data_IF_135592254629
#
_entry.id   IF_135592254629
#
_cell.length_a   1.000
_cell.length_b   1.000
_cell.length_c   1.000
_cell.angle_alpha   90.00
_cell.angle_beta   90.00
_cell.angle_gamma   90.00
#
_symmetry.space_group_name_H-M   'P 1'
#
loop_
_entity.id
_entity.type
_entity.pdbx_description
1 polymer ?
#
# COMPACT_ATOMS: atom_id res chain seq x y z
N UNK A 1 34.35 20.19 29.39
CA UNK A 1 33.85 20.93 28.30
C UNK A 1 33.43 20.71 26.69
N UNK A 2 35.07 20.48 26.48
CA UNK A 2 35.25 20.03 24.90
C UNK A 2 34.49 18.64 25.12
N UNK A 3 34.27 17.41 25.79
CA UNK A 3 33.67 16.55 25.29
C UNK A 3 32.26 16.27 25.45
N UNK A 4 31.43 16.85 25.80
CA UNK A 4 30.20 17.18 25.89
C UNK A 4 29.80 18.07 24.04
N UNK A 5 30.70 18.90 24.22
CA UNK A 5 30.17 19.31 23.33
C UNK A 5 30.20 18.29 21.14
N UNK A 6 31.19 17.42 21.78
CA UNK A 6 31.93 16.48 20.75
C UNK A 6 30.47 15.13 20.72
N UNK A 7 29.98 14.75 21.70
CA UNK A 7 28.82 14.51 21.75
C UNK A 7 27.39 15.30 21.30
N UNK A 8 27.31 16.17 21.59
CA UNK A 8 26.16 17.06 21.00
C UNK A 8 26.28 16.93 19.56
N UNK A 9 27.57 17.05 18.55
CA UNK A 9 27.84 16.83 17.58
C UNK A 9 27.88 15.51 16.74
N UNK A 10 27.22 14.35 17.84
CA UNK A 10 26.91 13.29 17.20
C UNK A 10 25.68 13.30 17.19
N UNK A 11 24.88 14.18 17.23
CA UNK A 11 23.20 13.74 17.42
C UNK A 11 22.86 15.20 16.50
N UNK A 12 22.69 15.50 15.38
CA UNK A 12 22.72 16.26 14.50
C UNK A 12 20.97 15.51 13.88
N UNK A 13 20.14 15.47 14.52
CA UNK A 13 18.81 15.69 14.09
C UNK A 13 18.25 16.83 13.60
N UNK A 14 17.86 16.65 12.61
CA UNK A 14 17.77 17.75 11.84
C UNK A 14 16.89 18.68 12.43
N UNK A 15 17.39 20.27 12.68
CA UNK A 15 16.74 21.03 13.53
C UNK A 15 14.91 20.92 12.91
N UNK A 16 14.76 20.73 11.65
CA UNK A 16 13.25 20.46 11.59
C UNK A 16 12.32 19.99 11.94
N UNK A 17 12.94 19.17 12.78
CA UNK A 17 11.51 18.15 13.63
C UNK A 17 11.56 18.21 15.03
N UNK A 18 11.45 19.51 15.85
CA UNK A 18 11.16 19.72 16.79
C UNK A 18 9.56 19.74 16.66
N UNK A 19 8.69 19.30 18.17
CA UNK A 19 7.54 18.85 17.90
C UNK A 19 6.28 20.03 17.60
N UNK A 20 7.06 20.97 17.52
CA UNK A 20 6.55 22.55 17.56
C UNK A 20 6.07 22.85 15.65
N UNK A 21 6.62 22.33 14.77
CA UNK A 21 6.72 22.29 13.11
C UNK A 21 5.48 21.80 12.82
N UNK A 22 3.77 21.04 13.01
CA UNK A 22 3.47 20.50 12.29
C UNK A 22 2.91 20.76 11.09
N UNK A 23 3.29 22.20 11.08
CA UNK A 23 2.82 22.35 9.19
C UNK A 23 3.66 22.53 8.24
N UNK A 24 4.51 21.35 8.54
CA UNK A 24 5.25 21.29 6.93
C UNK A 24 4.29 20.38 5.77
N UNK A 25 4.99 20.92 4.62
CA UNK A 25 4.14 20.18 3.20
C UNK A 25 4.55 18.83 3.10
N UNK A 26 3.96 18.15 2.85
CA UNK A 26 4.36 17.31 2.39
C UNK A 26 5.55 16.20 1.40
N UNK A 27 5.87 17.19 0.68
CA UNK A 27 7.39 16.98 -0.19
C UNK A 27 8.41 17.34 1.04
N UNK A 28 8.13 18.45 1.81
CA UNK A 28 9.14 18.35 2.92
C UNK A 28 9.39 16.92 3.59
N UNK A 29 8.07 16.09 4.48
CA UNK A 29 8.29 15.51 5.29
C UNK A 29 8.94 14.16 4.20
N UNK A 30 8.53 14.30 3.12
CA UNK A 30 8.73 12.54 2.40
C UNK A 30 10.82 12.99 2.17
N UNK A 31 10.90 14.34 2.10
CA UNK A 31 12.56 14.45 1.70
C UNK A 31 13.27 14.44 3.51
N UNK A 32 12.86 15.25 4.25
CA UNK A 32 13.15 15.16 5.44
C UNK A 32 13.06 14.19 6.61
N UNK A 33 11.88 14.10 7.25
CA UNK A 33 11.64 12.99 8.31
C UNK A 33 12.07 11.88 8.41
N UNK A 34 12.30 11.56 9.49
CA UNK A 34 13.42 10.04 9.62
C UNK A 34 14.60 10.03 9.17
N UNK A 35 15.30 10.84 8.95
CA UNK A 35 16.19 10.67 8.34
C UNK A 35 17.62 10.90 9.25
N UNK A 36 18.45 10.35 9.39
CA UNK A 36 19.06 9.83 10.20
C UNK A 36 20.90 10.26 10.15
N UNK A 37 21.20 11.21 9.97
CA UNK A 37 22.10 11.79 9.77
C UNK A 37 23.59 11.54 10.68
N UNK A 38 23.38 10.23 11.02
CA UNK A 38 24.90 9.51 11.70
C UNK A 38 26.50 9.95 11.01
N UNK A 39 26.89 10.41 11.96
CA UNK A 39 28.59 11.02 11.29
C UNK A 39 28.42 11.86 10.40
N UNK A 40 26.91 13.16 10.52
CA UNK A 40 27.53 14.07 9.72
C UNK A 40 27.23 13.85 8.06
N UNK A 41 26.49 12.42 7.72
CA UNK A 41 26.01 12.57 6.30
C UNK A 41 24.75 13.32 6.20
N UNK A 42 24.17 13.43 4.91
CA UNK A 42 22.68 13.94 4.38
C UNK A 42 21.93 13.12 4.51
N UNK A 43 22.35 11.81 3.99
CA UNK A 43 21.40 10.20 4.24
C UNK A 43 21.43 9.16 5.25
N UNK A 44 20.51 8.91 5.60
CA UNK A 44 20.58 7.14 6.84
C UNK A 44 21.97 6.64 6.14
N UNK A 45 23.21 6.28 6.82
CA UNK A 45 24.26 5.03 6.08
C UNK A 45 23.19 3.86 6.45
N UNK A 46 24.07 3.09 5.79
CA UNK A 46 23.55 1.79 6.03
C UNK A 46 24.56 0.80 7.43
N UNK A 47 23.34 0.44 8.71
CA UNK A 47 24.08 -0.02 9.37
C UNK A 47 23.87 -1.76 9.35
N UNK A 48 24.90 -2.42 8.65
CA UNK A 48 24.34 -4.09 8.78
C UNK A 48 25.10 -4.72 10.28
N UNK A 49 24.27 -4.12 11.25
CA UNK A 49 24.53 -4.97 12.83
C UNK A 49 23.18 -5.68 13.07
N UNK A 50 23.46 -7.05 13.25
CA UNK A 50 22.65 -7.64 14.15
C UNK A 50 22.25 -7.33 15.51
N UNK A 51 23.56 -6.88 16.02
CA UNK A 51 23.32 -6.66 17.48
C UNK A 51 24.29 -5.24 18.05
N UNK A 52 23.93 -4.98 19.54
CA UNK A 52 24.49 -3.30 19.40
C UNK A 52 25.25 -4.00 20.81
N UNK A 53 26.42 -3.07 21.13
CA UNK A 53 26.75 -3.04 22.66
C UNK A 53 25.05 -2.72 23.54
N UNK A 54 25.41 -3.71 24.51
CA UNK A 54 24.97 -2.99 25.67
C UNK A 54 25.37 -1.89 26.85
N UNK A 55 24.23 -1.03 26.42
CA UNK A 55 25.25 0.56 27.33
C UNK A 55 23.88 -0.09 28.84
N UNK A 56 24.37 0.90 29.40
CA UNK A 56 23.11 1.32 30.61
C UNK A 56 22.43 1.82 30.24
N UNK A 57 22.05 3.00 29.29
CA UNK A 57 21.09 3.62 28.80
C UNK A 57 20.03 3.04 27.95
N UNK A 58 20.49 1.96 26.96
CA UNK A 58 19.79 1.13 26.41
C UNK A 58 19.01 -0.52 27.66
N UNK A 59 20.00 -0.60 28.67
CA UNK A 59 19.00 -1.72 29.26
C UNK A 59 18.20 -0.83 30.42
N UNK A 60 18.44 0.19 30.21
CA UNK A 60 17.53 0.88 31.50
C UNK A 60 16.02 1.69 30.53
N UNK A 61 16.18 1.79 29.18
CA UNK A 61 14.81 1.98 27.93
C UNK A 61 14.60 0.65 27.70
N UNK A 62 15.07 -0.73 27.56
CA UNK A 62 14.62 -1.74 27.26
C UNK A 62 13.45 -2.23 28.80
N UNK A 63 14.21 -2.10 29.75
CA UNK A 63 13.66 -2.68 30.97
C UNK A 63 12.29 -1.51 31.58
N UNK A 64 12.23 -0.30 30.82
CA UNK A 64 11.09 0.71 30.96
C UNK A 64 10.25 0.41 29.47
N UNK A 65 10.27 -0.62 29.17
CA UNK A 65 9.29 -0.96 27.97
C UNK A 65 9.57 -0.57 26.46
N UNK A 66 10.62 0.96 26.51
CA UNK A 66 11.08 1.36 25.23
C UNK A 66 11.03 0.40 24.02
N UNK A 67 9.94 0.74 23.28
CA UNK A 67 9.86 -0.13 22.03
C UNK A 67 11.20 -0.17 21.05
N UNK A 68 11.78 0.79 20.81
CA UNK A 68 12.43 1.41 19.67
C UNK A 68 14.30 0.90 20.25
N UNK A 69 14.22 0.76 21.55
CA UNK A 69 15.56 0.21 22.44
C UNK A 69 16.66 -0.64 21.00
N UNK A 70 17.26 0.14 20.74
CA UNK A 70 18.62 -1.14 19.63
C UNK A 70 19.14 -2.23 20.57
N UNK A 71 18.73 -3.09 20.41
CA UNK A 71 19.51 -3.83 21.16
C UNK A 71 19.98 -4.87 20.24
N UNK A 72 19.02 -5.38 19.28
CA UNK A 72 19.13 -6.81 18.29
C UNK A 72 18.48 -6.49 17.22
N UNK A 73 18.52 -6.46 15.88
CA UNK A 73 18.18 -5.48 14.93
C UNK A 73 16.48 -6.31 14.48
N UNK A 74 16.27 -7.71 14.96
CA UNK A 74 14.53 -7.94 14.93
C UNK A 74 13.94 -7.24 15.51
N UNK A 75 14.36 -6.00 16.88
CA UNK A 75 13.58 -5.58 17.46
C UNK A 75 13.62 -4.03 17.08
N UNK A 76 14.88 -3.49 16.37
CA UNK A 76 14.70 -2.57 15.80
C UNK A 76 16.18 -2.08 15.24
N UNK A 77 16.59 -1.21 14.43
CA UNK A 77 17.54 -0.76 13.76
C UNK A 77 17.97 0.73 12.99
N UNK A 78 18.59 1.11 13.31
CA UNK A 78 18.69 2.95 12.68
C UNK A 78 17.87 2.91 11.21
N UNK A 79 17.90 1.83 10.70
CA UNK A 79 17.58 2.36 8.98
C UNK A 79 15.96 1.65 9.42
N UNK A 80 15.78 0.99 9.88
CA UNK A 80 13.92 0.15 9.72
C UNK A 80 13.09 2.06 10.59
N UNK A 81 13.98 2.51 11.62
CA UNK A 81 13.24 3.37 12.38
C UNK A 81 13.66 4.76 11.50
N UNK A 82 14.27 4.68 10.62
CA UNK A 82 14.40 5.68 9.99
C UNK A 82 13.07 6.09 8.93
N UNK A 83 12.60 4.91 8.31
CA UNK A 83 11.62 4.45 7.25
C UNK A 83 10.40 4.54 7.98
N UNK A 84 10.40 3.85 9.03
CA UNK A 84 8.87 4.34 10.35
C UNK A 84 8.66 5.48 9.85
N UNK A 85 9.61 6.45 10.72
CA UNK A 85 9.42 8.05 11.20
C UNK A 85 9.05 8.44 9.68
N UNK A 86 9.53 7.95 8.60
CA UNK A 86 9.38 8.91 7.32
C UNK A 86 7.78 8.72 7.15
N UNK A 87 7.05 7.37 6.70
CA UNK A 87 6.27 7.08 7.05
C UNK A 87 4.73 7.63 7.42
N UNK A 88 5.62 7.63 9.26
CA UNK A 88 4.63 8.35 10.21
C UNK A 88 4.41 9.34 9.89
N UNK A 89 5.03 10.38 9.79
CA UNK A 89 5.21 11.89 8.94
C UNK A 89 4.31 12.19 8.02
N UNK A 90 4.37 11.45 7.05
CA UNK A 90 3.52 11.42 5.61
C UNK A 90 2.13 10.97 5.47
N UNK A 91 1.84 10.12 6.44
CA UNK A 91 0.58 9.51 6.98
C UNK A 91 -0.40 10.37 7.99
N UNK A 92 0.62 11.20 8.66
CA UNK A 92 0.45 12.05 9.82
C UNK A 92 -0.44 10.95 11.17
N UNK A 93 0.30 10.05 11.50
CA UNK A 93 0.01 8.87 12.08
C UNK A 93 0.68 9.24 13.59
N UNK A 94 0.60 8.39 14.68
CA UNK A 94 1.05 8.78 15.91
C UNK A 94 2.26 7.91 16.49
N UNK A 95 2.08 6.83 15.42
CA UNK A 95 3.50 5.68 15.27
C UNK A 95 3.36 4.99 14.43
N UNK A 96 4.47 4.30 14.39
CA UNK A 96 4.50 3.21 12.86
C UNK A 96 5.25 2.01 13.48
N UNK A 97 5.55 0.69 12.61
CA UNK A 97 6.43 -0.15 12.27
C UNK A 97 6.57 -0.49 10.77
N UNK A 98 8.06 -0.83 10.87
CA UNK A 98 8.40 -1.32 9.51
C UNK A 98 8.83 -2.92 9.40
N UNK A 99 8.23 -3.62 8.43
CA UNK A 99 8.05 -4.65 8.05
C UNK A 99 8.87 -5.55 6.86
N UNK A 100 9.26 -6.61 6.68
CA UNK A 100 10.08 -7.14 5.65
C UNK A 100 9.43 -7.50 4.25
N UNK A 101 7.93 -7.35 4.38
CA UNK A 101 6.81 -7.28 3.38
C UNK A 101 5.53 -6.95 3.76
N UNK A 102 4.91 -6.11 2.46
CA UNK A 102 3.03 -5.90 3.07
C UNK A 102 2.17 -6.73 3.54
N UNK A 103 2.78 -8.30 3.27
CA UNK A 103 1.60 -9.40 3.82
C UNK A 103 2.50 -9.50 5.28
N UNK A 104 3.56 -9.57 5.88
CA UNK A 104 3.95 -9.27 7.02
C UNK A 104 3.41 -8.00 7.60
N UNK A 105 3.48 -7.10 7.65
CA UNK A 105 2.61 -5.88 8.20
C UNK A 105 1.15 -6.40 8.42
N UNK A 106 0.38 -7.07 6.95
CA UNK A 106 -0.75 -7.53 7.38
C UNK A 106 -1.04 -8.06 8.30
N UNK A 107 -0.37 -9.84 8.03
CA UNK A 107 -0.63 -10.67 9.15
C UNK A 107 -0.08 -10.70 10.51
N UNK A 108 0.89 -9.66 10.41
CA UNK A 108 0.93 -9.38 12.42
C UNK A 108 0.46 -8.43 12.92
N UNK A 109 -0.33 -7.42 11.75
CA UNK A 109 -1.71 -6.62 12.44
C UNK A 109 -2.73 -7.93 12.73
N UNK A 110 -3.19 -8.59 12.10
CA UNK A 110 -4.27 -9.21 11.93
C UNK A 110 -4.35 -10.22 13.34
N UNK A 111 -3.20 -10.87 13.64
CA UNK A 111 -2.67 -12.20 14.07
C UNK A 111 -2.66 -11.25 15.58
N UNK A 112 -2.32 -10.07 15.90
CA UNK A 112 -1.46 -9.46 16.75
C UNK A 112 -2.47 -8.77 17.46
N UNK A 113 -3.74 -8.38 16.99
CA UNK A 113 -5.14 -7.70 17.76
C UNK A 113 -6.17 -8.47 17.49
N UNK A 114 -6.11 -9.11 16.67
CA UNK A 114 -7.17 -10.45 16.71
C UNK A 114 -7.05 -12.30 17.62
N UNK A 115 -8.09 -12.30 18.32
CA UNK A 115 -7.43 -13.85 19.12
C UNK A 115 -8.99 -14.84 18.51
N UNK A 116 -8.50 -16.19 19.40
CA UNK A 116 -9.42 -17.06 18.84
C UNK A 116 -11.18 -16.83 19.23
N UNK A 117 -11.85 -16.69 18.49
CA UNK A 117 -13.32 -16.37 18.56
C UNK A 117 -13.65 -15.08 18.45
N UNK A 118 -12.57 -13.98 17.96
CA UNK A 118 -12.66 -12.46 17.51
C UNK A 118 -13.01 -12.77 16.14
N UNK A 119 -13.94 -11.82 15.63
CA UNK A 119 -14.46 -11.66 14.23
C UNK A 119 -14.15 -10.50 13.73
N UNK A 120 -13.80 -10.39 12.51
CA UNK A 120 -13.43 -9.43 11.43
C UNK A 120 -14.46 -9.02 10.46
N UNK A 121 -14.78 -8.26 10.14
CA UNK A 121 -15.60 -7.90 8.61
C UNK A 121 -14.33 -7.17 7.39
N UNK A 122 -14.00 -7.78 6.53
CA UNK A 122 -13.68 -7.92 5.50
C UNK A 122 -13.60 -7.11 4.19
N UNK A 123 -13.19 -6.62 3.28
CA UNK A 123 -13.79 -6.15 2.13
C UNK A 123 -13.64 -7.23 1.31
N UNK A 124 -14.58 -7.80 0.34
CA UNK A 124 -14.61 -8.51 -0.45
C UNK A 124 -13.67 -8.67 -1.88
N UNK A 125 -13.27 -7.18 -1.83
CA UNK A 125 -12.53 -6.76 -2.75
C UNK A 125 -11.06 -6.53 -2.18
N UNK A 126 -10.37 -7.67 -1.97
CA UNK A 126 -9.11 -7.04 -1.47
C UNK A 126 -8.16 -8.06 -2.59
N UNK A 127 -6.55 -7.68 -2.05
CA UNK A 127 -5.42 -8.02 -2.69
C UNK A 127 -5.19 -9.58 -2.24
N UNK A 128 -5.20 -10.86 -3.75
CA UNK A 128 -5.33 -12.08 -3.41
C UNK A 128 -4.72 -12.78 -2.30
N UNK A 129 -3.44 -12.20 -2.03
CA UNK A 129 -2.58 -12.25 -0.64
C UNK A 129 -3.49 -12.10 0.62
N UNK A 130 -4.12 -11.22 0.73
CA UNK A 130 -4.92 -10.65 1.78
C UNK A 130 -6.25 -11.57 1.81
N UNK A 131 -6.96 -12.13 0.84
CA UNK A 131 -7.98 -12.58 0.52
C UNK A 131 -7.68 -14.21 0.77
N UNK A 132 -6.59 -14.90 0.63
CA UNK A 132 -6.17 -15.80 1.14
C UNK A 132 -5.72 -15.95 2.92
N UNK A 133 -5.35 -15.23 3.38
CA UNK A 133 -4.96 -15.11 4.92
C UNK A 133 -6.31 -15.20 5.42
N UNK A 134 -7.21 -14.38 4.91
CA UNK A 134 -8.80 -14.21 5.43
C UNK A 134 -9.39 -15.64 5.51
N UNK A 135 -9.63 -15.90 4.06
CA UNK A 135 -10.12 -17.36 3.88
C UNK A 135 -10.08 -18.19 4.66
N UNK A 136 -8.88 -18.54 4.62
CA UNK A 136 -7.96 -19.68 4.31
C UNK A 136 -7.01 -20.00 5.76
N UNK A 137 -6.34 -18.92 6.40
CA UNK A 137 -5.42 -18.97 7.49
C UNK A 137 -6.17 -18.26 9.05
N UNK A 138 -6.58 -17.07 8.76
CA UNK A 138 -7.55 -16.91 10.17
C UNK A 138 -8.43 -17.72 11.08
N UNK A 139 -9.02 -18.64 9.86
CA UNK A 139 -10.45 -19.74 10.09
C UNK A 139 -9.69 -20.47 11.35
N UNK A 140 -8.34 -21.26 10.92
CA UNK A 140 -7.23 -21.90 11.37
C UNK A 140 -7.12 -21.78 12.77
N UNK A 141 -7.13 -20.30 13.15
CA UNK A 141 -6.55 -20.01 14.19
C UNK A 141 -7.88 -19.54 14.96
N UNK A 142 -9.08 -19.91 14.60
CA UNK A 142 -10.13 -19.49 15.21
C UNK A 142 -10.29 -18.19 15.33
N UNK A 143 -10.63 -17.28 14.30
CA UNK A 143 -10.92 -16.18 14.23
C UNK A 143 -12.01 -15.74 12.99
N UNK A 144 -13.35 -15.97 13.06
CA UNK A 144 -14.26 -15.62 12.06
C UNK A 144 -13.83 -14.28 11.09
N UNK A 145 -14.70 -14.66 9.84
CA UNK A 145 -14.32 -13.45 8.86
C UNK A 145 -15.41 -13.48 8.15
N UNK A 146 -16.10 -12.24 8.05
CA UNK A 146 -17.00 -12.03 7.01
C UNK A 146 -16.98 -10.85 6.33
N UNK A 147 -16.86 -11.28 4.39
CA UNK A 147 -16.83 -10.78 3.49
C UNK A 147 -17.61 -9.69 3.08
N UNK A 148 -17.43 -8.39 3.02
CA UNK A 148 -18.66 -7.49 2.62
C UNK A 148 -18.64 -6.81 1.53
N UNK A 149 -19.44 -6.20 0.98
CA UNK A 149 -19.29 -5.52 -0.06
C UNK A 149 -18.89 -4.32 0.24
N UNK A 150 -17.81 -3.33 -0.74
CA UNK A 150 -16.66 -2.53 0.15
C UNK A 150 -17.61 -0.83 -0.78
N UNK A 151 -18.23 -0.90 -1.56
CA UNK A 151 -19.31 -0.26 -2.11
C UNK A 151 -20.40 0.39 -1.24
N UNK A 152 -20.90 -0.60 -0.20
CA UNK A 152 -22.20 -0.34 0.63
C UNK A 152 -21.77 -0.46 2.16
N UNK A 153 -21.53 0.57 2.72
CA UNK A 153 -21.39 0.46 3.64
C UNK A 153 -22.51 -0.27 4.79
N UNK A 154 -23.31 -0.25 4.47
CA UNK A 154 -24.44 -0.71 5.42
C UNK A 154 -24.04 -2.36 5.47
N UNK A 155 -23.55 -2.82 4.30
CA UNK A 155 -23.45 -4.59 4.50
C UNK A 155 -22.25 -5.02 5.13
N UNK A 156 -21.25 -3.85 5.85
CA UNK A 156 -20.48 -3.30 6.97
C UNK A 156 -21.32 -4.01 8.06
N UNK A 157 -22.05 -3.17 8.26
CA UNK A 157 -23.25 -2.99 9.50
C UNK A 157 -24.12 -4.17 9.85
N UNK A 158 -24.51 -4.67 8.83
CA UNK A 158 -25.31 -5.82 8.90
C UNK A 158 -24.48 -7.22 9.25
N UNK A 159 -23.19 -7.37 8.88
CA UNK A 159 -22.10 -8.21 9.38
C UNK A 159 -21.93 -8.38 11.22
N UNK A 160 -21.82 -7.02 11.48
CA UNK A 160 -21.59 -6.68 13.02
C UNK A 160 -22.05 -7.92 14.02
N UNK A 161 -21.18 -8.76 14.58
CA UNK A 161 -21.72 -9.46 15.55
C UNK A 161 -21.29 -8.82 16.94
N UNK A 162 -21.84 -9.94 18.31
CA UNK A 162 -21.13 -9.44 19.50
C UNK A 162 -19.67 -9.58 19.27
N UNK A 163 -18.69 -10.34 18.82
CA UNK A 163 -17.55 -10.88 19.19
C UNK A 163 -16.77 -9.88 17.91
N UNK A 164 -17.57 -9.21 16.95
CA UNK A 164 -16.76 -8.27 16.27
C UNK A 164 -15.77 -7.32 16.47
N UNK A 165 -14.27 -7.54 16.37
CA UNK A 165 -13.36 -6.44 16.92
C UNK A 165 -12.74 -5.69 15.68
N UNK A 166 -13.09 -5.92 14.16
CA UNK A 166 -12.24 -5.06 13.28
C UNK A 166 -13.13 -4.92 12.43
N UNK A 167 -12.73 -4.03 11.77
CA UNK A 167 -13.24 -3.72 9.82
C UNK A 167 -11.61 -3.38 9.28
N UNK A 168 -11.86 -4.24 8.25
CA UNK A 168 -10.51 -3.77 7.20
C UNK A 168 -10.93 -3.51 5.61
N UNK A 169 -10.11 -2.68 5.37
CA UNK A 169 -10.50 -2.04 3.76
C UNK A 169 -9.38 -1.97 2.94
N UNK A 170 -9.77 -1.90 2.19
CA UNK A 170 -8.35 -1.34 0.81
C UNK A 170 -9.01 0.36 0.36
N UNK A 171 -8.49 1.45 0.30
CA UNK A 171 -8.65 2.50 0.13
C UNK A 171 -9.27 2.53 -1.39
N UNK A 172 -8.43 1.91 -2.41
CA UNK A 172 -8.72 1.48 -3.46
C UNK A 172 -8.65 0.23 -3.92
N UNK A 173 -9.82 -0.80 -4.24
CA UNK A 173 -9.89 -2.42 -4.46
C UNK A 173 -8.65 -2.74 -5.22
N UNK A 174 -8.08 -3.87 -5.32
CA UNK A 174 -7.30 -4.43 -6.30
C UNK A 174 -8.39 -6.25 -6.88
N UNK A 175 -8.44 -5.66 -7.96
CA UNK A 175 -7.70 -5.36 -9.09
C UNK A 175 -8.75 -4.39 -10.14
N UNK A 176 -9.94 -4.13 -9.23
CA UNK A 176 -11.46 -3.42 -10.10
C UNK A 176 -11.61 -2.03 -10.44
N UNK A 177 -10.66 -1.80 -9.18
CA UNK A 177 -10.30 -0.26 -8.36
C UNK A 177 -11.91 0.51 -7.81
N UNK A 178 -12.34 -0.14 -7.15
CA UNK A 178 -13.73 0.42 -6.27
C UNK A 178 -13.05 0.99 -5.48
N UNK A 179 -13.58 2.40 -5.11
CA UNK A 179 -13.55 3.07 -4.13
C UNK A 179 -14.21 2.76 -2.78
N UNK A 180 -12.90 2.85 -1.67
CA UNK A 180 -14.09 2.70 -0.50
C UNK A 180 -14.47 4.50 0.18
N UNK A 181 -15.39 4.14 0.54
CA UNK A 181 -15.91 5.42 1.63
C UNK A 181 -15.46 5.26 3.05
N UNK A 182 -14.26 5.68 2.86
CA UNK A 182 -13.36 6.29 4.46
C UNK A 182 -14.25 6.23 5.49
N UNK A 183 -15.04 7.25 4.96
CA UNK A 183 -15.58 8.34 6.22
C UNK A 183 -16.80 7.72 6.77
N UNK A 184 -17.44 7.04 5.92
CA UNK A 184 -18.51 5.97 6.37
C UNK A 184 -17.99 4.83 7.05
N UNK A 185 -17.21 3.98 6.56
CA UNK A 185 -15.90 3.09 7.19
C UNK A 185 -15.85 3.43 8.81
N UNK A 186 -15.09 4.06 8.89
CA UNK A 186 -14.38 4.95 10.12
C UNK A 186 -15.62 5.20 11.26
N UNK A 187 -17.07 6.14 10.55
CA UNK A 187 -18.07 6.21 11.55
C UNK A 187 -18.65 5.36 12.07
N UNK A 188 -18.71 3.87 11.16
CA UNK A 188 -19.16 2.24 11.41
C UNK A 188 -18.15 1.68 12.72
N UNK A 189 -16.90 2.23 12.21
CA UNK A 189 -15.99 1.63 13.24
C UNK A 189 -16.20 2.20 14.38
N UNK A 190 -16.49 3.28 14.75
CA UNK A 190 -16.25 4.36 15.93
C UNK A 190 -17.79 4.37 16.91
N UNK A 191 -18.80 4.11 15.97
CA UNK A 191 -20.27 3.45 16.74
C UNK A 191 -19.93 2.83 17.02
N UNK A 192 -19.38 1.36 16.76
CA UNK A 192 -19.02 0.17 17.56
C UNK A 192 -18.06 -0.34 17.87
N UNK A 193 -16.36 0.74 18.35
CA UNK A 193 -16.02 0.33 19.16
C UNK A 193 -15.10 -0.48 18.53
N UNK A 194 -14.91 -0.42 17.13
CA UNK A 194 -14.34 -1.52 16.39
C UNK A 194 -13.03 -1.25 15.68
N UNK A 195 -11.69 -1.60 15.89
CA UNK A 195 -10.46 -0.98 14.90
C UNK A 195 -10.78 -1.08 13.60
N UNK A 196 -10.66 -0.34 13.22
CA UNK A 196 -10.56 0.30 11.80
C UNK A 196 -9.12 0.06 11.23
N UNK A 197 -9.18 -0.46 10.50
CA UNK A 197 -7.60 -0.82 9.37
C UNK A 197 -8.10 -0.88 7.82
N UNK A 198 -7.07 0.05 7.35
CA UNK A 198 -7.12 0.41 6.12
C UNK A 198 -5.76 0.13 4.83
N UNK A 199 -5.62 -1.06 3.80
CA UNK A 199 -4.83 -1.07 3.01
C UNK A 199 -4.42 0.11 2.36
N UNK A 200 -3.73 1.45 2.28
CA UNK A 200 -3.74 2.58 1.21
C UNK A 200 -2.61 2.27 0.53
N UNK A 201 -1.94 0.87 0.00
CA UNK A 201 -0.88 0.81 -1.06
C UNK A 201 -0.93 1.76 -2.21
N UNK A 202 -2.29 1.48 -2.76
CA UNK A 202 -2.44 2.21 -4.36
C UNK A 202 -2.99 3.49 -4.17
N UNK A 203 -3.63 4.29 -2.73
CA UNK A 203 -3.28 5.59 -3.21
C UNK A 203 -1.74 6.61 -2.79
N UNK A 204 -1.11 5.64 -1.78
CA UNK A 204 0.16 6.09 -0.97
C UNK A 204 -0.56 7.05 0.00
N UNK A 205 0.19 7.48 0.80
CA UNK A 205 -0.04 8.83 1.53
C UNK A 205 0.03 10.11 0.48
N UNK A 206 0.85 10.08 -0.74
CA UNK A 206 0.41 11.58 -1.25
C UNK A 206 -1.09 11.60 -1.81
N UNK A 207 -1.58 10.51 -2.47
CA UNK A 207 -3.01 10.46 -2.45
C UNK A 207 -3.93 10.33 -1.68
N UNK A 208 -4.39 9.45 -0.46
CA UNK A 208 -5.10 10.03 0.41
C UNK A 208 -4.32 9.73 1.71
N UNK A 209 -4.84 10.11 2.97
CA UNK A 209 -4.17 9.60 4.38
C UNK A 209 -5.42 9.19 5.15
N UNK A 210 -6.07 8.21 5.30
CA UNK A 210 -6.81 7.70 5.88
C UNK A 210 -7.23 8.06 7.61
N UNK A 211 -5.80 8.01 8.19
CA UNK A 211 -5.58 8.97 9.41
C UNK A 211 -6.88 10.09 9.81
N UNK A 212 -6.61 10.78 8.30
CA UNK A 212 -7.76 11.90 8.59
C UNK A 212 -9.07 11.92 8.73
N UNK A 213 -9.49 11.00 8.32
CA UNK A 213 -10.96 10.09 8.27
C UNK A 213 -10.92 9.51 9.49
N UNK A 214 -10.09 9.10 10.25
CA UNK A 214 -10.22 8.74 11.76
C UNK A 214 -10.29 7.35 11.80
N UNK A 215 -9.03 6.44 10.67
CA UNK A 215 -8.87 5.13 10.80
C UNK A 215 -7.85 4.99 11.70
N UNK A 216 -8.06 3.98 12.77
CA UNK A 216 -6.69 3.89 13.47
C UNK A 216 -5.49 3.17 13.10
N UNK A 217 -5.53 2.41 12.19
CA UNK A 217 -4.19 2.14 11.37
C UNK A 217 -4.41 2.26 9.72
N UNK A 218 -3.26 2.31 9.01
CA UNK A 218 -3.25 2.26 8.17
C UNK A 218 -1.87 1.31 7.62
N UNK A 219 -2.17 0.57 6.43
CA UNK A 219 -0.93 -0.56 6.07
C UNK A 219 -0.75 0.14 4.53
N UNK A 220 0.71 -0.24 4.86
CA UNK A 220 1.46 -0.35 3.01
C UNK A 220 2.42 -1.38 2.60
N UNK A 221 2.41 -1.76 1.70
CA UNK A 221 2.50 -2.41 1.26
C UNK A 221 4.14 -1.22 0.17
N UNK A 222 5.40 -1.19 1.19
CA UNK A 222 6.61 -0.65 0.75
C UNK A 222 6.90 -0.86 -0.73
N UNK A 223 6.64 -1.74 -1.09
CA UNK A 223 7.53 -2.99 -2.53
C UNK A 223 7.03 -2.03 -3.56
N UNK A 224 5.63 -0.89 -3.37
CA UNK A 224 4.56 -0.52 -4.46
C UNK A 224 5.22 0.94 -4.79
N UNK A 225 4.58 1.99 -4.85
CA UNK A 225 5.25 3.50 -4.86
C UNK A 225 5.84 4.03 -3.89
N UNK A 226 5.65 3.21 -2.72
CA UNK A 226 6.48 4.33 -1.70
C UNK A 226 8.28 3.47 -1.86
N UNK A 227 8.88 2.30 -2.67
CA UNK A 227 10.14 1.80 -3.45
C UNK A 227 9.65 2.54 -4.16
N UNK A 228 9.16 2.36 -5.31
CA UNK A 228 9.04 3.36 -6.54
C UNK A 228 10.05 2.54 -7.70
N UNK A 229 10.74 1.53 -7.18
CA UNK A 229 11.92 1.21 -8.18
C UNK A 229 11.79 -0.35 -8.79
N UNK A 230 10.81 -0.87 -8.45
CA UNK A 230 10.85 -2.72 -8.34
C UNK A 230 11.89 -3.60 -7.62
N UNK A 231 12.74 -2.70 -6.68
CA UNK A 231 13.87 -3.35 -6.51
C UNK A 231 14.06 -4.19 -5.40
N UNK A 232 12.54 -4.03 -4.18
CA UNK A 232 12.90 -4.44 -2.74
C UNK A 232 11.31 -4.55 -2.63
N UNK A 233 11.45 -5.13 -1.71
CA UNK A 233 9.77 -5.63 -0.70
C UNK A 233 9.71 -5.32 0.96
N UNK A 234 9.14 -4.91 1.27
CA UNK A 234 8.54 -3.90 2.35
C UNK A 234 7.68 -3.62 2.44
N UNK A 235 6.95 -3.35 4.00
CA UNK A 235 5.91 -3.20 4.61
C UNK A 235 5.52 -2.04 5.52
N UNK A 236 4.50 -1.65 6.00
CA UNK A 236 4.49 -0.66 6.99
C UNK A 236 3.47 -0.77 7.55
N UNK A 237 2.74 -0.68 9.02
CA UNK A 237 1.64 -0.52 10.22
C UNK A 237 1.74 0.97 10.50
N UNK A 238 0.98 1.89 10.31
CA UNK A 238 1.37 3.39 11.07
C UNK A 238 -0.41 3.35 11.72
N UNK A 239 -0.45 4.31 12.27
CA UNK A 239 -1.85 4.45 13.31
C UNK A 239 -1.49 4.91 14.88
N UNK A 240 -2.29 4.92 15.51
CA UNK A 240 -2.70 4.97 16.81
C UNK A 240 -1.53 4.17 17.48
N UNK A 241 -1.21 4.82 18.53
CA UNK A 241 0.65 4.61 19.57
C UNK A 241 -0.11 3.52 19.90
N UNK A 242 -0.92 3.17 20.86
CA UNK A 242 -1.81 1.92 21.47
C UNK A 242 -1.56 0.64 20.59
N UNK A 243 -2.62 0.78 19.38
CA UNK A 243 -2.15 -0.35 19.03
C UNK A 243 -0.78 -0.99 17.80
N UNK A 244 -0.30 0.05 17.54
CA UNK A 244 1.37 -0.15 17.68
C UNK A 244 2.33 -0.92 18.62
N UNK A 245 1.85 -0.62 19.95
CA UNK A 245 2.45 -0.88 20.77
C UNK A 245 2.32 -2.36 21.48
N UNK A 246 0.72 -2.82 20.53
CA UNK A 246 0.27 -4.29 20.63
C UNK A 246 0.79 -5.31 19.36
N UNK A 247 0.90 -4.15 17.88
CA UNK A 247 1.52 -4.75 17.34
C UNK A 247 2.98 -5.17 17.39
N UNK A 248 3.85 -4.53 17.87
CA UNK A 248 4.98 -4.72 17.83
C UNK A 248 5.84 -5.79 18.55
N UNK A 249 5.32 -6.48 19.80
CA UNK A 249 5.91 -7.49 20.13
C UNK A 249 5.82 -8.97 19.35
N UNK A 250 4.16 -8.89 18.17
CA UNK A 250 4.29 -9.76 17.49
C UNK A 250 5.21 -9.57 16.06
N UNK A 251 5.23 -8.69 15.90
CA UNK A 251 6.48 -8.62 15.00
C UNK A 251 7.57 -9.16 15.21
N UNK A 252 8.14 -8.97 15.87
CA UNK A 252 9.86 -9.17 16.99
C UNK A 252 9.36 -11.31 17.08
N UNK A 253 7.95 -11.50 17.90
CA UNK A 253 8.18 -12.85 17.44
C UNK A 253 7.41 -13.54 16.34
N UNK A 254 7.25 -13.13 15.42
CA UNK A 254 6.68 -13.57 13.74
C UNK A 254 8.14 -13.67 13.23
N UNK A 255 9.08 -12.73 13.90
CA UNK A 255 10.47 -12.50 12.59
C UNK A 255 9.94 -11.56 11.21
N UNK A 256 9.20 -10.79 10.87
CA UNK A 256 8.98 -10.34 10.21
C UNK A 256 10.13 -8.46 9.99
N UNK A 257 10.94 -8.94 10.69
CA UNK A 257 11.83 -7.77 10.46
C UNK A 257 11.97 -7.10 9.30
N UNK A 258 12.46 -5.61 8.61
CA UNK A 258 13.16 -5.23 7.88
C UNK A 258 14.80 -5.03 7.84
N UNK A 259 15.19 -5.23 6.39
CA UNK A 259 16.89 -5.38 6.29
C UNK A 259 17.04 -4.10 6.17
N UNK A 260 18.51 -3.99 6.72
CA UNK A 260 18.87 -2.64 6.63
C UNK A 260 18.84 -2.04 5.42
N UNK A 261 19.41 -2.51 4.60
CA UNK A 261 19.80 -2.39 2.89
C UNK A 261 18.24 -1.87 2.29
N UNK A 262 17.69 -2.67 2.11
CA UNK A 262 16.61 -2.53 1.85
C UNK A 262 15.58 -1.22 2.41
N UNK A 263 15.94 -1.12 3.66
CA UNK A 263 15.23 0.37 4.13
C UNK A 263 16.06 1.53 4.00
N UNK A 264 17.50 1.51 3.33
CA UNK A 264 18.25 2.48 2.59
C UNK A 264 17.62 2.77 1.30
N UNK A 265 16.80 1.34 0.73
CA UNK A 265 16.72 1.61 -0.94
C UNK A 265 14.78 2.35 -0.42
N UNK A 266 14.20 1.68 0.24
CA UNK A 266 12.91 2.51 0.80
C UNK A 266 13.09 3.78 1.11
N UNK A 267 13.82 4.48 1.59
CA UNK A 267 14.07 5.51 2.01
C UNK A 267 14.16 6.65 1.03
N UNK A 268 15.40 6.09 0.22
CA UNK A 268 15.74 6.47 -0.90
C UNK A 268 14.40 7.02 -2.27
N UNK A 269 13.37 5.98 -1.95
CA UNK A 269 12.44 5.85 -2.90
C UNK A 269 11.15 6.43 -2.65
N UNK A 270 11.24 7.01 -1.05
CA UNK A 270 10.15 7.53 -0.28
C UNK A 270 10.64 9.39 -0.59
N UNK A 271 11.17 9.57 -0.64
CA UNK A 271 12.17 10.60 -1.13
C UNK A 271 11.63 11.48 -2.29
N UNK A 272 11.26 10.77 -3.27
CA UNK A 272 11.00 11.46 -4.94
C UNK A 272 9.26 11.09 -5.20
N UNK A 273 8.44 10.23 -3.73
CA UNK A 273 7.26 9.67 -4.19
C UNK A 273 6.31 11.26 -5.02
N UNK A 274 6.53 12.35 -4.26
CA UNK A 274 5.96 13.60 -4.26
C UNK A 274 5.69 13.95 -5.95
N UNK A 275 6.92 13.56 -6.32
CA UNK A 275 7.85 14.03 -7.44
C UNK A 275 7.22 13.07 -8.64
N UNK A 276 7.21 11.59 -8.27
CA UNK A 276 7.12 10.18 -8.87
C UNK A 276 5.29 10.70 -9.22
N UNK A 277 4.71 10.45 -7.92
CA UNK A 277 2.97 10.55 -8.35
C UNK A 277 2.52 11.51 -9.41
N UNK A 278 2.23 12.64 -9.32
CA UNK A 278 1.68 13.15 -10.27
C UNK A 278 1.84 12.73 -11.52
N UNK A 279 3.33 12.30 -11.68
CA UNK A 279 3.09 11.62 -13.56
C UNK A 279 2.59 10.52 -13.51
N UNK A 280 2.96 9.44 -12.64
CA UNK A 280 2.33 8.32 -12.65
C UNK A 280 0.13 8.60 -12.69
N UNK A 281 -0.27 9.56 -12.04
CA UNK A 281 -1.75 10.08 -11.88
C UNK A 281 -2.31 10.61 -13.37
N UNK A 282 -1.26 11.67 -13.95
CA UNK A 282 -1.31 12.20 -15.50
C UNK A 282 -1.83 11.54 -15.89
N UNK A 283 -0.66 10.61 -16.62
CA UNK A 283 -0.36 9.33 -17.65
C UNK A 283 -1.55 8.45 -17.17
N UNK A 284 -1.97 7.85 -16.23
CA UNK A 284 -2.73 7.24 -16.10
C UNK A 284 -4.79 7.64 -16.65
N UNK A 285 -4.81 9.21 -16.19
CA UNK A 285 -5.80 9.39 -16.32
C UNK A 285 -5.80 10.05 -17.91
N UNK A 286 -5.01 10.44 -18.72
CA UNK A 286 -5.12 10.83 -19.92
C UNK A 286 -5.17 8.83 -20.98
N UNK A 287 -4.09 8.34 -20.57
CA UNK A 287 -4.35 6.66 -21.13
C UNK A 287 -6.19 6.34 -21.16
N UNK A 288 -6.46 6.46 -19.51
CA UNK A 288 -8.15 6.03 -19.42
C UNK A 288 -9.08 6.74 -20.37
N UNK A 289 -8.60 7.91 -20.35
CA UNK A 289 -9.51 8.63 -21.49
C UNK A 289 -9.61 8.22 -23.33
N UNK A 290 -8.13 7.90 -23.09
CA UNK A 290 -7.57 7.55 -24.94
C UNK A 290 -8.62 5.87 -24.91
N UNK A 291 -8.17 5.21 -24.24
CA UNK A 291 -8.64 3.88 -24.15
C UNK A 291 -10.35 3.62 -23.84
N UNK A 292 -11.39 4.59 -23.33
CA UNK A 292 -12.63 4.72 -23.20
C UNK A 292 -13.55 4.86 -24.55
N UNK A 293 -12.12 5.76 -25.29
CA UNK A 293 -12.99 5.96 -26.25
C UNK A 293 -12.68 4.78 -27.57
N UNK A 294 -11.98 3.77 -27.22
CA UNK A 294 -11.19 3.14 -28.26
C UNK A 294 -11.93 1.65 -28.33
N UNK A 295 -12.19 1.58 -30.17
CA UNK A 295 -13.43 0.51 -30.51
C UNK A 295 -12.85 -1.14 -30.20
N UNK A 296 -11.72 -1.53 -29.52
CA UNK A 296 -11.13 -2.74 -28.75
C UNK A 296 -11.94 -2.85 -27.44
N UNK A 297 -11.70 -1.84 -26.74
CA UNK A 297 -11.91 -1.56 -25.21
C UNK A 297 -14.09 -1.31 -24.91
N UNK A 298 -14.17 -2.52 -23.97
CA UNK A 298 -15.38 -2.72 -23.57
C UNK A 298 -15.47 -1.71 -22.76
N UNK A 299 -14.90 -1.81 -21.30
CA UNK A 299 -15.10 -0.76 -20.47
C UNK A 299 -13.93 -0.37 -19.94
N UNK A 300 -13.60 0.98 -19.35
CA UNK A 300 -12.57 1.60 -18.47
C UNK A 300 -13.05 1.97 -17.18
N UNK A 301 -12.19 1.20 -16.35
CA UNK A 301 -12.68 1.64 -14.66
C UNK A 301 -11.01 2.42 -14.03
N UNK A 302 -11.55 3.70 -14.14
CA UNK A 302 -10.01 4.91 -13.40
C UNK A 302 -11.14 5.75 -12.56
N UNK A 303 -10.45 6.42 -12.03
CA UNK A 303 -11.18 7.02 -10.88
C UNK A 303 -11.32 8.84 -11.25
N UNK A 304 -10.68 9.15 -12.64
CA UNK A 304 -10.47 10.37 -13.62
C UNK A 304 -11.92 10.51 -14.34
N UNK A 305 -12.47 9.52 -14.67
CA UNK A 305 -13.64 9.29 -15.64
C UNK A 305 -14.80 9.26 -15.08
N UNK A 306 -15.53 10.75 -15.52
CA UNK A 306 -16.79 10.71 -14.89
C UNK A 306 -18.07 9.79 -15.21
N UNK A 307 -18.09 8.55 -16.09
CA UNK A 307 -18.83 7.70 -16.00
C UNK A 307 -18.41 6.72 -15.36
N UNK A 308 -17.30 6.52 -14.34
CA UNK A 308 -16.49 5.70 -13.39
C UNK A 308 -17.94 5.56 -12.16
N UNK A 309 -18.44 4.32 -11.79
CA UNK A 309 -19.57 4.24 -11.14
C UNK A 309 -18.80 5.09 -9.62
N UNK A 310 -17.40 5.41 -8.72
CA UNK A 310 -17.36 5.89 -8.04
C UNK A 310 -16.87 6.86 -7.88
N UNK A 311 -16.63 8.25 -9.45
CA UNK A 311 -16.08 9.22 -9.77
C UNK A 311 -16.77 10.46 -8.91
N UNK A 312 -17.99 10.47 -7.95
CA UNK A 312 -18.51 11.69 -7.37
C UNK A 312 -17.37 10.91 -5.73
N UNK A 313 -17.33 9.95 -5.11
CA UNK A 313 -16.53 9.46 -4.23
C UNK A 313 -14.89 9.30 -4.35
N UNK A 314 -14.72 8.97 -5.36
CA UNK A 314 -13.53 9.23 -5.49
C UNK A 314 -12.74 10.85 -5.76
N UNK A 315 -13.57 11.32 -5.89
CA UNK A 315 -13.18 13.41 -6.09
C UNK A 315 -12.52 13.71 -4.80
N UNK A 316 -13.66 12.99 -3.53
CA UNK A 316 -13.21 13.22 -2.20
C UNK A 316 -12.36 12.19 -1.36
N UNK A 317 -12.05 11.10 -2.17
CA UNK A 317 -11.23 9.94 -1.34
C UNK A 317 -10.35 10.05 -1.96
N UNK A 318 -9.57 10.30 -3.23
CA UNK A 318 -8.84 10.50 -4.17
C UNK A 318 -8.47 11.98 -5.14
N UNK A 319 -8.42 12.57 -4.54
CA UNK A 319 -8.29 14.04 -5.23
C UNK A 319 -7.47 14.51 -6.13
N UNK A 320 -6.59 13.78 -5.83
CA UNK A 320 -5.25 13.93 -7.10
C UNK A 320 -5.19 12.36 -7.88
N UNK A 321 -6.47 11.75 -7.92
CA UNK A 321 -6.22 10.49 -8.97
C UNK A 321 -5.77 9.10 -8.32
N UNK A 322 -5.45 8.44 -9.46
CA UNK A 322 -4.68 6.70 -9.24
C UNK A 322 -3.68 6.84 -10.51
N UNK A 323 -2.25 5.91 -10.07
CA UNK A 323 -2.18 5.72 -11.25
C UNK A 323 -2.17 4.24 -11.59
N UNK A 324 -3.12 3.70 -11.26
CA UNK A 324 -3.58 2.08 -11.72
C UNK A 324 -5.07 2.49 -12.61
N UNK A 325 -5.26 1.63 -13.40
CA UNK A 325 -6.37 2.00 -14.63
C UNK A 325 -6.48 0.50 -14.34
N UNK A 326 -7.71 -0.15 -14.99
CA UNK A 326 -8.19 -0.99 -15.37
C UNK A 326 -9.21 -1.42 -16.15
N UNK A 327 -9.33 -2.45 -17.53
CA UNK A 327 -10.30 -2.19 -18.56
C UNK A 327 -10.10 -3.37 -19.31
N UNK A 328 -11.55 -3.42 -20.02
CA UNK A 328 -11.98 -5.11 -20.72
C UNK A 328 -11.38 -4.87 -21.99
N UNK A 329 -10.60 -6.04 -22.50
CA UNK A 329 -10.24 -5.64 -24.01
C UNK A 329 -11.55 -6.68 -24.71
N UNK A 330 -12.31 -6.03 -25.91
CA UNK A 330 -13.21 -6.76 -26.31
C UNK A 330 -12.94 -8.48 -27.11
N UNK A 331 -13.39 -9.37 -26.67
CA UNK A 331 -13.21 -10.50 -27.63
C UNK A 331 -12.57 -11.58 -26.21
N UNK A 332 -12.73 -11.05 -24.88
CA UNK A 332 -12.32 -11.72 -24.02
C UNK A 332 -10.68 -12.07 -23.98
N UNK A 333 -10.69 -13.08 -23.17
CA UNK A 333 -8.87 -13.71 -22.68
C UNK A 333 -8.20 -13.77 -23.26
N UNK A 334 -8.87 -14.64 -25.01
CA UNK A 334 -7.67 -14.96 -25.68
C UNK A 334 -7.35 -13.85 -26.40
N UNK A 335 -8.47 -12.41 -26.34
CA UNK A 335 -7.65 -11.13 -27.11
C UNK A 335 -7.26 -10.29 -26.46
N UNK A 336 -7.35 -10.35 -24.68
CA UNK A 336 -6.58 -9.74 -24.07
C UNK A 336 -5.13 -10.17 -24.03
N UNK A 337 -5.01 -11.76 -23.72
CA UNK A 337 -3.75 -12.42 -23.61
C UNK A 337 -2.76 -11.96 -25.32
N UNK A 338 -3.65 -12.06 -25.88
CA UNK A 338 -2.64 -11.72 -27.44
C UNK A 338 -2.56 -9.85 -27.41
N UNK A 339 -3.04 -9.56 -26.86
CA UNK A 339 -2.81 -7.55 -26.80
C UNK A 339 -1.16 -7.76 -25.58
N UNK A 340 -1.64 -8.27 -24.52
CA UNK A 340 -0.40 -8.64 -23.74
C UNK A 340 1.03 -8.91 -24.51
N UNK A 341 1.13 -9.91 -25.15
CA UNK A 341 1.90 -10.79 -25.87
C UNK A 341 2.49 -10.15 -27.11
N UNK A 342 1.45 -8.61 -27.75
CA UNK A 342 1.87 -7.68 -28.82
C UNK A 342 2.34 -6.68 -27.94
N UNK A 343 2.76 -6.02 -26.51
CA UNK A 343 3.10 -5.12 -26.66
C UNK A 343 4.82 -5.04 -26.87
N UNK A 344 5.56 -4.48 -26.52
CA UNK A 344 7.07 -4.14 -26.82
C UNK A 344 7.58 -3.05 -25.99
N UNK A 345 6.84 -2.10 -25.11
CA UNK A 345 7.63 -1.57 -24.18
C UNK A 345 7.19 -2.14 -22.93
N UNK A 346 5.80 -1.65 -22.69
CA UNK A 346 5.32 -2.36 -21.49
C UNK A 346 4.95 -3.60 -21.00
N UNK A 347 5.89 -3.69 -19.82
CA UNK A 347 5.71 -5.44 -19.40
C UNK A 347 4.57 -5.99 -19.16
N UNK A 348 4.21 -7.22 -19.31
CA UNK A 348 3.69 -7.88 -18.91
C UNK A 348 3.95 -8.57 -17.35
N UNK A 349 3.70 -8.05 -16.67
CA UNK A 349 4.30 -8.44 -15.11
C UNK A 349 3.20 -8.40 -13.99
N UNK A 350 3.37 -9.08 -12.76
CA UNK A 350 3.17 -8.50 -11.69
C UNK A 350 3.27 -7.72 -10.80
N UNK A 351 2.83 -7.06 -9.63
CA UNK A 351 2.87 -5.87 -8.61
C UNK A 351 2.83 -4.69 -9.41
N UNK A 352 2.98 -3.23 -8.96
CA UNK A 352 2.76 -2.01 -9.58
C UNK A 352 3.16 -1.06 -9.00
N UNK A 353 3.14 0.11 -9.16
CA UNK A 353 4.16 1.38 -8.72
C UNK A 353 5.70 1.55 -8.58
N UNK A 354 5.80 0.88 -9.43
CA UNK A 354 7.07 0.85 -10.47
C UNK A 354 7.24 2.09 -11.01
N UNK A 355 8.52 2.99 -11.27
CA UNK A 355 8.69 3.93 -12.54
C UNK A 355 8.68 3.29 -13.95
N UNK A 356 8.50 1.89 -14.38
CA UNK A 356 8.07 1.36 -15.52
C UNK A 356 6.56 1.41 -15.25
N UNK A 357 5.60 1.20 -17.14
CA UNK A 357 4.61 0.54 -17.23
C UNK A 357 4.53 -1.00 -17.13
N UNK A 358 3.39 -1.51 -16.08
CA UNK A 358 2.93 -2.65 -16.02
C UNK A 358 1.96 -3.30 -16.69
N UNK A 359 2.02 -4.58 -16.85
CA UNK A 359 0.27 -4.97 -17.34
C UNK A 359 -0.15 -6.13 -17.10
N UNK A 360 -1.04 -6.62 -16.44
CA UNK A 360 -1.44 -8.19 -16.64
C UNK A 360 -3.18 -8.83 -16.73
N UNK A 361 -3.27 -9.61 -16.25
CA UNK A 361 -4.30 -10.34 -16.62
C UNK A 361 -4.69 -10.95 -15.56
N UNK A 362 -5.78 -10.21 -14.59
CA UNK A 362 -5.35 -11.16 -12.80
C UNK A 362 -6.01 -12.29 -12.70
N UNK A 363 -6.65 -12.79 -13.62
CA UNK A 363 -7.54 -14.39 -14.14
C UNK A 363 -5.73 -15.53 -14.22
N UNK A 364 -4.83 -15.06 -14.50
CA UNK A 364 -3.81 -15.86 -14.85
C UNK A 364 -2.20 -15.33 -14.14
N UNK A 365 -2.52 -14.44 -13.10
CA UNK A 365 -1.42 -13.76 -12.33
C UNK A 365 -1.63 -13.43 -10.42
N UNK A 366 -2.32 -12.52 -10.36
CA UNK A 366 -2.42 -11.74 -8.88
C UNK A 366 -3.78 -12.42 -8.51
N UNK A 367 -4.56 -12.79 -9.10
CA UNK A 367 -6.25 -13.12 -8.85
C UNK A 367 -6.04 -15.18 -9.32
N UNK A 368 -5.54 -15.51 -10.01
CA UNK A 368 -5.21 -16.95 -10.42
C UNK A 368 -5.71 -18.37 -9.66
N UNK A 369 -5.49 -18.18 -7.98
CA UNK A 369 -6.25 -19.10 -7.18
C UNK A 369 -7.44 -18.33 -6.31
N UNK A 370 -7.63 -17.11 -6.92
CA UNK A 370 -9.49 -16.92 -6.22
C UNK A 370 -10.39 -17.74 -7.09
N UNK A 371 -11.64 -18.39 -6.71
CA UNK A 371 -12.39 -19.34 -7.60
C UNK A 371 -13.13 -18.07 -8.57
N UNK A 372 -13.26 -18.73 -9.53
CA UNK A 372 -13.67 -17.84 -10.91
C UNK A 372 -15.25 -16.94 -10.65
N UNK A 373 -15.80 -17.86 -10.10
CA UNK A 373 -17.22 -17.18 -10.08
C UNK A 373 -17.12 -15.71 -8.75
N UNK A 374 -16.37 -16.09 -7.98
CA UNK A 374 -15.79 -14.98 -6.98
C UNK A 374 -15.07 -13.90 -8.14
N UNK A 375 -14.60 -14.32 -8.36
CA UNK A 375 -13.39 -13.40 -9.92
C UNK A 375 -14.85 -12.41 -10.56
N UNK A 376 -15.54 -12.99 -11.49
CA UNK A 376 -16.74 -12.72 -11.74
C UNK A 376 -17.90 -11.79 -11.14
N UNK A 377 -18.42 -11.65 -10.08
CA UNK A 377 -18.81 -11.35 -9.05
C UNK A 377 -17.93 -10.06 -8.53
N UNK A 378 -16.59 -10.00 -8.54
CA UNK A 378 -15.98 -8.94 -7.99
C UNK A 378 -15.64 -7.96 -9.06
N UNK A 379 -16.04 -8.53 -10.17
CA UNK A 379 -15.88 -7.90 -11.71
C UNK A 379 -14.34 -8.39 -12.64
N UNK A 380 -13.96 -9.34 -12.30
CA UNK A 380 -12.95 -9.92 -13.43
C UNK A 380 -13.56 -10.84 -14.42
N UNK A 381 -13.97 -10.16 -15.28
CA UNK A 381 -14.69 -10.42 -16.30
C UNK A 381 -13.64 -11.19 -17.44
N UNK A 382 -14.23 -11.70 -18.30
CA UNK A 382 -12.95 -12.05 -19.45
C UNK A 382 -12.60 -11.14 -20.45
N UNK A 383 -11.54 -11.00 -20.64
CA UNK A 383 -10.59 -9.95 -21.10
C UNK A 383 -10.34 -8.57 -20.26
N UNK A 384 -10.38 -9.38 -19.11
CA UNK A 384 -10.17 -8.05 -17.87
C UNK A 384 -8.64 -8.06 -17.60
N UNK A 385 -7.90 -6.07 -18.20
CA UNK A 385 -6.65 -6.37 -17.59
C UNK A 385 -6.78 -5.50 -16.74
N UNK A 386 -5.57 -5.18 -16.10
CA UNK A 386 -5.10 -4.34 -15.01
C UNK A 386 -3.56 -3.95 -15.17
N UNK A 387 -3.52 -2.18 -14.90
CA UNK A 387 -2.08 -1.62 -15.30
C UNK A 387 -2.01 -0.41 -14.31
N UNK A 388 -0.77 -0.83 -14.26
CA UNK A 388 0.13 0.17 -13.40
C UNK A 388 0.71 1.26 -14.09
N UNK A 389 0.75 1.86 -14.20
CA UNK A 389 0.43 3.16 -15.19
C UNK A 389 2.30 3.61 -14.67
N UNK A 390 3.31 4.09 -15.56
CA UNK A 390 4.72 4.12 -15.19
C UNK A 390 4.69 5.64 -15.23
N UNK A 391 5.96 6.34 -15.69
CA UNK A 391 6.40 7.47 -15.70
C UNK A 391 7.33 8.12 -16.91
N UNK A 392 6.89 7.24 -17.87
CA UNK A 392 7.72 7.31 -19.32
C UNK A 392 6.69 8.22 -19.89
N UNK A 393 7.41 8.41 -20.86
CA UNK A 393 6.55 9.53 -22.08
C UNK A 393 4.85 8.90 -22.25
N UNK A 394 4.00 9.36 -21.85
CA UNK A 394 2.68 9.21 -22.32
C UNK A 394 2.10 8.74 -23.63
N UNK A 395 2.91 9.51 -24.58
CA UNK A 395 2.80 9.27 -26.19
C UNK A 395 3.21 7.47 -26.30
N UNK A 396 4.82 7.85 -25.93
CA UNK A 396 5.03 6.35 -26.01
C UNK A 396 4.16 5.03 -25.56
N UNK A 397 3.68 5.12 -24.24
CA UNK A 397 2.87 3.82 -23.71
C UNK A 397 1.73 3.82 -24.65
N UNK A 398 1.16 5.30 -25.23
CA UNK A 398 -0.54 5.07 -25.93
C UNK A 398 0.08 4.40 -27.07
N UNK A 399 1.42 4.64 -28.00
CA UNK A 399 1.81 3.43 -28.84
C UNK A 399 1.83 2.45 -29.34
N UNK A 400 2.35 2.02 -27.86
CA UNK A 400 2.29 0.97 -27.62
C UNK A 400 1.21 -0.28 -27.19
N UNK A 401 0.35 0.20 -26.99
CA UNK A 401 -1.07 -0.08 -26.04
C UNK A 401 -1.78 -0.04 -27.32
N UNK A 402 -1.65 1.38 -28.10
CA UNK A 402 -2.71 1.12 -29.78
C UNK A 402 -2.18 0.25 -30.69
N UNK A 403 -0.91 -0.26 -30.77
CA UNK A 403 -0.42 -1.45 -31.52
C UNK A 403 -0.34 -2.44 -31.08
N UNK A 404 -0.65 -2.63 -29.96
CA UNK A 404 -1.44 -3.74 -28.92
C UNK A 404 -2.50 -4.43 -29.71
N UNK A 405 -3.17 -3.41 -28.94
CA UNK A 405 -4.98 -3.61 -29.55
C UNK A 405 -5.12 -3.68 -31.45
N UNK A 406 -4.51 -3.53 -31.88
CA UNK A 406 -4.65 -3.78 -33.64
C UNK A 406 -4.40 -4.91 -33.54
N UNK A 407 -3.24 -5.72 -33.18
CA UNK A 407 -2.53 -7.16 -33.16
C UNK A 407 -3.97 -8.23 -32.47
N UNK A 408 -4.74 -7.23 -31.32
CA UNK A 408 -5.60 -8.47 -30.74
C UNK A 408 -6.67 -8.37 -31.76
N UNK A 409 -7.31 -7.15 -32.19
CA UNK A 409 -8.01 -6.58 -33.51
C UNK A 409 -8.01 -7.92 -34.48
N UNK A 410 -7.15 -7.95 -35.09
CA UNK A 410 -6.46 -8.96 -36.07
C UNK A 410 -7.12 -10.08 -36.08
N UNK A 411 -6.27 -10.64 -34.88
CA UNK A 411 -6.56 -11.77 -34.20
C UNK A 411 -8.47 -12.43 -33.92
N UNK A 412 -9.40 -11.12 -33.91
CA UNK A 412 -10.51 -11.32 -33.63
C UNK A 412 -11.08 -11.82 -35.31
N UNK A 413 -10.45 -10.96 -36.21
CA UNK A 413 -11.23 -10.60 -37.64
C UNK A 413 -10.95 -11.88 -38.21
N UNK A 414 -9.75 -12.44 -38.04
CA UNK A 414 -9.17 -13.88 -38.48
C UNK A 414 -10.12 -15.01 -38.09
N UNK A 415 -10.71 -15.10 -36.87
CA UNK A 415 -11.84 -15.83 -36.43
C UNK A 415 -13.08 -15.76 -37.15
N UNK A 416 -13.73 -15.00 -37.50
CA UNK A 416 -14.87 -13.96 -38.02
C UNK A 416 -15.47 -14.33 -38.94
#
# INVERSE_FOLDING_TARGET
MYIRRLVDLLQLTPRFMDDDKTDIGFATKAVHSGTNSVGGGVNTPVFLSSTYHLTDERYAGWAAGAQHTMLYARLSSINSEAVAQKIVAMEGAEDGETFASGMAAISTTLLGLLSSGDHVIASADVYGGTYGLLTEDLPRFGIEVTMADMRDPSSYQAAIQENTKMIYVETLSNPVLKVCDLEAMAVIAKKHNLISVVDNTFASPWGCNPIKYGFDLVIHSGTKYLGGHSDLIAGFVVGRKDLIAEIFPKKVHFGGAADPHMCYLLERGMRTLHARMPIHTSNAAELAKRLSNHSMIESVNHVSLPEYDDYELAKRILPKGSGMLSYVVKGGDSAALKFLKSLEMTLEATSLGGVESLVECPFNSSHMFVPEEVRMEAGVVPGFVRMSVGIEDVEDIWNDIEQALAAAAELLASRA
#
